data_IF_390096771028
#
_entry.id   IF_390096771028
#
_cell.length_a   1.000
_cell.length_b   1.000
_cell.length_c   1.000
_cell.angle_alpha   90.00
_cell.angle_beta   90.00
_cell.angle_gamma   90.00
#
_symmetry.space_group_name_H-M   'P 1'
#
loop_
_entity.id
_entity.type
_entity.pdbx_description
1 polymer ?
#
# COMPACT_ATOMS: atom_id res chain seq x y z
N UNK A 1 -1.87 -12.37 3.94
CA UNK A 1 -2.09 -10.81 3.66
C UNK A 1 -0.85 -10.46 2.21
N UNK A 2 0.06 -10.77 2.05
CA UNK A 2 1.17 -10.91 0.92
C UNK A 2 0.36 -10.43 -0.32
N UNK A 3 -0.08 -11.54 -0.34
CA UNK A 3 -1.43 -11.52 -1.52
C UNK A 3 -1.87 -10.28 -2.54
N UNK A 4 -2.89 -9.82 -0.90
CA UNK A 4 -3.62 -9.17 -1.22
C UNK A 4 -2.87 -7.49 -1.53
N UNK A 5 -2.05 -7.50 -0.71
CA UNK A 5 -0.79 -6.18 -0.79
C UNK A 5 -0.05 -6.09 -2.61
N UNK A 6 0.01 -7.47 -2.93
CA UNK A 6 0.53 -7.46 -4.43
C UNK A 6 -0.79 -7.38 -5.16
N UNK A 7 -2.12 -7.47 -5.33
CA UNK A 7 -3.16 -7.26 -6.00
C UNK A 7 -3.66 -6.40 -6.27
N UNK A 8 -3.51 -5.28 -5.28
CA UNK A 8 -3.85 -4.24 -4.49
C UNK A 8 -2.74 -2.89 -5.45
N UNK A 9 -1.23 -3.14 -5.40
CA UNK A 9 -0.25 -2.12 -5.89
C UNK A 9 -0.73 -2.49 -7.56
N UNK A 10 -0.84 -3.60 -8.39
CA UNK A 10 -0.89 -4.18 -9.61
C UNK A 10 -2.01 -3.56 -10.09
N UNK A 11 -3.02 -3.22 -9.23
CA UNK A 11 -4.61 -2.67 -9.70
C UNK A 11 -4.36 -0.91 -9.91
N UNK A 12 -3.40 -0.55 -8.39
CA UNK A 12 -3.37 1.18 -8.20
C UNK A 12 -2.38 1.47 -9.11
N UNK A 13 -1.43 0.52 -10.16
CA UNK A 13 -0.59 1.01 -10.68
C UNK A 13 -1.00 0.82 -12.59
N UNK A 14 -1.81 0.07 -12.31
CA UNK A 14 -2.83 0.01 -13.46
C UNK A 14 -3.77 0.75 -14.12
N UNK A 15 -4.07 1.23 -12.81
CA UNK A 15 -5.18 2.43 -12.98
C UNK A 15 -4.21 3.79 -13.27
N UNK A 16 -2.94 3.93 -12.72
CA UNK A 16 -2.41 4.93 -12.50
C UNK A 16 -1.75 5.70 -11.68
N UNK A 17 -2.55 5.24 -10.55
CA UNK A 17 -2.68 5.99 -9.44
C UNK A 17 -1.67 6.08 -8.83
N UNK A 18 -0.28 5.30 -9.24
CA UNK A 18 0.87 4.86 -8.26
C UNK A 18 2.01 4.24 -8.96
N UNK A 19 3.02 5.14 -9.37
CA UNK A 19 4.45 4.20 -10.18
C UNK A 19 5.44 4.33 -9.02
N UNK A 20 6.25 3.35 -9.71
CA UNK A 20 7.83 2.93 -8.92
C UNK A 20 8.61 4.31 -8.65
N UNK A 21 9.06 4.54 -7.25
CA UNK A 21 9.72 5.56 -6.88
C UNK A 21 11.09 5.41 -6.78
N UNK A 22 11.79 6.06 -7.26
CA UNK A 22 13.66 6.32 -7.02
C UNK A 22 14.12 6.88 -5.71
N UNK A 23 13.59 7.03 -5.17
CA UNK A 23 13.81 7.96 -3.75
C UNK A 23 13.98 6.23 -2.67
N UNK A 24 15.16 6.83 -2.02
CA UNK A 24 15.47 5.82 -0.86
C UNK A 24 14.68 5.97 0.02
N UNK A 25 13.41 6.42 0.41
CA UNK A 25 12.42 6.48 1.32
C UNK A 25 11.50 5.61 1.53
N UNK A 26 11.37 4.96 2.58
CA UNK A 26 10.43 3.83 2.55
C UNK A 26 9.13 4.27 3.91
N UNK A 27 7.85 3.85 3.31
CA UNK A 27 7.13 4.02 4.53
C UNK A 27 6.37 2.32 4.85
N UNK A 28 5.93 2.49 6.09
CA UNK A 28 5.36 0.62 6.69
C UNK A 28 3.83 1.25 5.70
N UNK A 29 3.49 -0.30 5.74
CA UNK A 29 2.06 -0.40 5.08
C UNK A 29 1.61 -1.46 6.32
N UNK A 30 0.36 -0.61 6.43
CA UNK A 30 -0.59 -1.57 7.80
C UNK A 30 -2.27 -2.00 7.27
N UNK A 31 -2.59 -3.00 7.41
CA UNK A 31 -3.44 -3.82 6.66
C UNK A 31 -4.89 -3.40 7.96
N UNK A 32 -6.19 -2.57 7.11
CA UNK A 32 -7.02 -2.34 8.43
C UNK A 32 -8.21 -3.18 8.42
N UNK A 33 -8.46 -3.64 8.65
CA UNK A 33 -9.61 -4.87 8.72
C UNK A 33 -11.32 -4.25 8.49
N UNK A 34 -11.95 -4.16 7.54
CA UNK A 34 -13.15 -3.99 7.29
C UNK A 34 -14.30 -4.34 7.96
N UNK A 35 -15.42 -3.99 8.41
CA UNK A 35 -16.59 -4.68 9.12
C UNK A 35 -16.96 -6.33 7.86
N UNK A 36 -17.13 -5.87 7.14
CA UNK A 36 -16.97 -6.70 5.39
C UNK A 36 -16.27 -7.75 5.78
N UNK A 37 -14.84 -7.73 7.06
CA UNK A 37 -13.98 -8.35 6.97
C UNK A 37 -12.91 -8.49 5.66
N UNK A 38 -12.75 -7.81 4.87
CA UNK A 38 -11.76 -7.38 3.76
C UNK A 38 -10.90 -6.89 4.39
N UNK A 39 -9.64 -7.22 3.67
CA UNK A 39 -8.51 -6.13 4.46
C UNK A 39 -8.40 -5.01 3.16
N UNK A 40 -8.13 -3.84 3.69
CA UNK A 40 -7.56 -2.51 2.88
C UNK A 40 -6.08 -1.92 3.83
N UNK A 41 -5.08 -1.88 2.73
CA UNK A 41 -3.42 -1.56 2.90
C UNK A 41 -3.82 -0.20 2.97
N UNK A 42 -3.17 0.47 3.67
CA UNK A 42 -3.34 1.95 4.74
C UNK A 42 -1.67 2.14 4.76
N UNK A 43 -1.42 3.39 4.12
CA UNK A 43 0.20 3.57 3.98
C UNK A 43 0.24 4.90 5.32
N UNK A 44 1.43 4.43 6.23
CA UNK A 44 1.71 4.97 7.33
C UNK A 44 3.11 6.22 6.96
N UNK A 45 2.13 7.48 6.50
CA UNK A 45 2.80 8.57 5.76
C UNK A 45 3.74 9.38 7.06
N UNK A 46 3.18 9.45 8.12
CA UNK A 46 3.59 9.80 9.05
C UNK A 46 4.97 8.97 9.70
N UNK A 47 5.76 8.01 9.05
CA UNK A 47 6.74 6.69 8.91
C UNK A 47 6.99 6.86 8.13
N UNK A 48 8.11 8.09 7.45
CA UNK A 48 8.92 7.98 6.19
C UNK A 48 10.31 8.05 6.98
N UNK A 49 10.95 7.02 6.78
CA UNK A 49 12.27 6.87 6.53
C UNK A 49 12.76 7.54 5.46
N UNK A 50 13.65 8.42 5.47
CA UNK A 50 14.74 8.60 4.90
C UNK A 50 15.65 8.02 4.90
#
# INVERSE_FOLDING_TARGET
>A
ELKVLKEYIIKLERIGFIQQSTLEAGAPIMFVKKKDGSLRPCIERCQIDI
#
